data_IF_773021010562
#
_entry.id   IF_773021010562
#
_cell.length_a   1.000
_cell.length_b   1.000
_cell.length_c   1.000
_cell.angle_alpha   90.00
_cell.angle_beta   90.00
_cell.angle_gamma   90.00
#
_symmetry.space_group_name_H-M   'P 1'
#
loop_
_entity.id
_entity.type
_entity.pdbx_description
1 polymer ?
#
# COMPACT_ATOMS: atom_id res chain seq x y z
N UNK A 1 4.39 15.26 -1.36
CA UNK A 1 4.80 17.17 -1.47
C UNK A 1 5.31 17.64 -0.26
N UNK A 2 6.59 18.44 0.00
CA UNK A 2 7.07 19.40 1.10
C UNK A 2 5.66 20.96 0.98
N UNK A 3 5.10 20.77 2.07
CA UNK A 3 4.01 21.91 1.97
C UNK A 3 4.70 23.03 2.37
N UNK A 4 4.62 24.42 1.05
CA UNK A 4 5.46 25.25 0.93
C UNK A 4 4.99 26.47 2.18
N UNK A 5 3.33 26.65 2.67
CA UNK A 5 2.36 27.22 3.24
C UNK A 5 2.77 26.88 4.88
N UNK A 6 2.54 25.30 4.95
CA UNK A 6 1.98 24.96 6.07
C UNK A 6 2.76 23.59 6.68
N UNK A 7 3.76 23.42 5.78
CA UNK A 7 4.38 22.47 6.12
C UNK A 7 5.55 22.13 7.36
N UNK A 8 5.51 20.96 8.00
CA UNK A 8 6.72 21.49 9.22
C UNK A 8 7.89 21.88 8.81
N UNK A 9 8.30 21.45 7.06
CA UNK A 9 9.47 22.04 6.83
C UNK A 9 9.66 24.01 6.94
N UNK A 10 8.10 24.56 6.31
CA UNK A 10 7.80 25.58 6.23
C UNK A 10 8.20 26.52 7.70
N UNK A 11 7.73 26.02 8.57
CA UNK A 11 7.15 26.35 9.99
C UNK A 11 8.53 25.76 10.47
N UNK A 12 9.66 25.23 10.16
CA UNK A 12 10.86 24.81 10.89
C UNK A 12 11.98 25.87 10.02
N UNK A 13 11.85 26.30 8.80
CA UNK A 13 12.46 27.38 8.44
C UNK A 13 12.24 28.62 8.73
N UNK A 14 10.57 28.92 9.53
CA UNK A 14 10.43 30.20 10.03
C UNK A 14 11.06 30.37 11.06
N UNK A 15 11.39 29.13 11.89
CA UNK A 15 12.35 29.18 13.03
C UNK A 15 13.47 29.10 13.09
N UNK A 16 14.08 28.85 11.75
CA UNK A 16 15.63 28.59 11.56
C UNK A 16 15.99 28.77 10.14
N UNK A 17 16.21 29.96 9.43
CA UNK A 17 16.34 30.30 8.23
C UNK A 17 17.52 29.36 7.15
N UNK A 18 18.40 29.59 8.12
CA UNK A 18 19.46 28.56 7.81
C UNK A 18 18.93 26.96 7.12
N UNK A 19 17.77 26.46 8.01
CA UNK A 19 17.42 24.85 7.61
C UNK A 19 17.40 24.30 6.38
N UNK A 20 17.76 24.01 5.61
CA UNK A 20 18.37 23.14 4.64
C UNK A 20 17.25 22.08 4.50
N UNK A 21 15.91 22.00 4.01
CA UNK A 21 15.28 20.62 3.57
C UNK A 21 15.77 19.53 2.81
N UNK A 22 16.26 18.67 2.99
CA UNK A 22 16.27 17.69 1.95
C UNK A 22 15.28 16.97 2.09
N UNK A 23 15.14 16.59 0.23
CA UNK A 23 13.50 15.67 0.10
C UNK A 23 14.53 13.91 0.07
N UNK A 24 13.45 13.46 0.95
CA UNK A 24 13.99 11.88 0.81
C UNK A 24 13.48 11.52 -0.67
N UNK A 25 14.11 10.77 -1.52
CA UNK A 25 14.65 10.13 -2.97
C UNK A 25 12.56 9.23 -2.61
N UNK A 26 13.30 8.27 -1.60
CA UNK A 26 12.05 7.04 -1.83
C UNK A 26 10.57 7.80 -1.91
N UNK A 27 10.29 8.80 -0.74
CA UNK A 27 9.33 9.08 -0.48
C UNK A 27 8.49 10.06 -1.75
N UNK A 28 9.55 11.25 -2.45
CA UNK A 28 9.38 11.64 -3.44
C UNK A 28 9.05 10.72 -4.71
N UNK A 29 9.51 9.15 -4.85
CA UNK A 29 9.50 8.39 -6.03
C UNK A 29 7.67 7.77 -5.77
N UNK A 30 7.30 7.49 -4.38
CA UNK A 30 6.61 6.95 -3.88
C UNK A 30 5.41 7.99 -4.21
N UNK A 31 5.55 9.14 -4.17
CA UNK A 31 4.13 10.19 -4.44
C UNK A 31 4.15 10.39 -5.67
N UNK A 32 5.04 10.49 -6.82
CA UNK A 32 4.87 10.26 -8.22
C UNK A 32 4.63 9.04 -8.81
N UNK A 33 4.51 8.11 -7.96
CA UNK A 33 3.84 6.71 -8.46
C UNK A 33 2.32 6.73 -8.32
N UNK A 34 1.67 7.32 -7.05
CA UNK A 34 0.55 7.78 -6.60
C UNK A 34 0.07 8.81 -7.23
N UNK A 35 0.70 9.50 -8.04
CA UNK A 35 0.21 10.81 -9.00
C UNK A 35 -0.43 9.88 -10.17
N UNK A 36 1.09 9.21 -10.51
CA UNK A 36 0.58 8.69 -12.29
C UNK A 36 -0.89 7.83 -11.74
N UNK A 37 -1.00 6.64 -10.70
CA UNK A 37 -2.35 5.96 -10.47
C UNK A 37 -3.55 6.67 -10.46
N UNK A 38 -3.52 7.80 -9.85
CA UNK A 38 -4.34 8.77 -10.37
C UNK A 38 -4.28 9.39 -11.48
N UNK A 39 -4.08 9.36 -12.46
CA UNK A 39 -4.67 9.79 -13.83
C UNK A 39 -4.97 8.45 -14.59
N UNK A 40 -5.26 7.09 -14.17
CA UNK A 40 -5.78 6.33 -14.87
C UNK A 40 -7.01 5.81 -13.58
N UNK A 41 -8.10 6.33 -14.18
CA UNK A 41 -9.26 5.43 -13.68
C UNK A 41 -9.18 4.37 -12.95
N UNK A 42 -8.99 3.35 -13.79
CA UNK A 42 -9.19 1.86 -13.34
C UNK A 42 -8.11 1.64 -12.49
N UNK A 43 -6.90 2.08 -12.71
CA UNK A 43 -5.86 1.55 -11.26
C UNK A 43 -6.35 2.38 -9.86
N UNK A 44 -7.02 3.91 -10.25
CA UNK A 44 -7.25 3.87 -9.04
C UNK A 44 -8.19 3.33 -8.54
N UNK A 45 -9.00 2.92 -8.84
CA UNK A 45 -10.33 1.80 -8.24
C UNK A 45 -9.93 0.28 -8.21
N UNK A 46 -8.94 0.26 -8.62
CA UNK A 46 -7.99 -1.25 -8.11
C UNK A 46 -7.55 -0.82 -6.77
N UNK A 47 -6.51 -0.03 -6.86
CA UNK A 47 -5.79 0.62 -5.38
C UNK A 47 -6.99 0.62 -4.51
N UNK A 48 -7.84 1.41 -4.45
CA UNK A 48 -9.20 1.81 -3.63
C UNK A 48 -9.93 0.28 -2.92
N UNK A 49 -9.95 -0.31 -4.15
CA UNK A 49 -10.73 -1.46 -3.82
C UNK A 49 -9.60 -2.99 -2.79
N UNK A 50 -8.47 -2.59 -3.29
CA UNK A 50 -7.25 -3.71 -1.94
C UNK A 50 -7.22 -2.59 -1.05
N UNK A 51 -7.05 -1.54 -0.89
CA UNK A 51 -7.50 -0.28 0.57
C UNK A 51 -8.64 -0.95 1.51
N UNK A 52 -9.55 -1.12 0.57
CA UNK A 52 -10.79 -1.25 1.53
C UNK A 52 -10.66 -3.29 1.92
N UNK A 53 -10.47 -3.90 0.86
CA UNK A 53 -10.37 -5.10 1.83
C UNK A 53 -9.18 -5.20 2.96
N UNK A 54 -8.00 -4.78 2.86
CA UNK A 54 -6.90 -4.47 3.57
C UNK A 54 -7.61 -3.94 4.96
N UNK A 55 -8.33 -2.94 4.85
CA UNK A 55 -8.96 -2.38 5.99
C UNK A 55 -9.99 -3.38 6.80
N UNK A 56 -10.96 -4.05 6.02
CA UNK A 56 -12.10 -5.10 6.47
C UNK A 56 -11.76 -6.04 6.97
N UNK A 57 -10.16 -6.97 6.43
CA UNK A 57 -9.65 -8.09 7.66
C UNK A 57 -8.48 -6.95 8.49
N UNK A 58 -8.18 -5.86 8.66
CA UNK A 58 -7.12 -5.21 9.33
C UNK A 58 -7.73 -5.06 10.52
N UNK A 59 -9.36 -4.28 10.62
CA UNK A 59 -9.35 -3.28 11.62
C UNK A 59 -11.12 -4.10 12.18
N UNK A 60 -11.37 -5.21 11.41
CA UNK A 60 -12.60 -6.30 11.72
C UNK A 60 -12.01 -6.98 12.60
N UNK A 61 -11.82 -7.09 13.99
CA UNK A 61 -11.58 -8.69 14.71
C UNK A 61 -12.22 -9.46 13.91
N UNK A 62 -14.06 -9.56 14.00
CA UNK A 62 -14.95 -10.45 13.14
C UNK A 62 -14.65 -11.02 11.98
N UNK A 63 -14.40 -10.27 11.07
CA UNK A 63 -13.95 -10.30 9.60
C UNK A 63 -12.82 -11.35 9.47
N UNK A 64 -12.19 -11.14 10.40
CA UNK A 64 -10.68 -11.89 10.32
C UNK A 64 -10.54 -12.66 11.26
N UNK A 65 -11.67 -13.31 12.12
CA UNK A 65 -12.31 -14.54 12.30
C UNK A 65 -12.96 -15.79 11.87
N UNK A 66 -14.00 -14.48 11.15
CA UNK A 66 -14.39 -15.52 9.92
C UNK A 66 -13.94 -16.30 8.75
N UNK A 67 -12.72 -15.32 8.09
CA UNK A 67 -11.74 -15.73 7.17
C UNK A 67 -10.61 -16.78 7.85
N UNK A 68 -10.22 -17.00 9.29
CA UNK A 68 -9.43 -18.21 9.57
C UNK A 68 -10.41 -19.25 9.49
N UNK A 69 -11.44 -18.93 10.37
CA UNK A 69 -12.49 -20.40 10.44
C UNK A 69 -12.90 -20.54 8.89
N UNK A 70 -12.94 -20.02 7.72
CA UNK A 70 -12.81 -20.68 7.00
C UNK A 70 -12.01 -21.08 5.82
N UNK A 71 -10.66 -20.66 6.07
CA UNK A 71 -9.24 -21.37 6.05
C UNK A 71 -9.33 -22.62 6.13
N UNK A 72 -9.70 -22.97 7.50
CA UNK A 72 -9.43 -23.62 8.42
C UNK A 72 -10.01 -24.97 7.63
N UNK A 73 -11.91 -24.69 7.64
CA UNK A 73 -12.38 -25.25 6.73
C UNK A 73 -12.29 -26.18 5.54
N UNK A 74 -11.24 -25.23 4.64
CA UNK A 74 -11.00 -25.56 3.20
C UNK A 74 -9.84 -25.94 3.49
N UNK A 75 -8.97 -25.59 4.31
CA UNK A 75 -7.44 -26.57 4.59
C UNK A 75 -6.46 -25.41 3.64
N UNK A 76 -7.38 -24.06 3.21
CA UNK A 76 -6.27 -23.37 2.46
C UNK A 76 -5.50 -22.38 3.43
N UNK A 77 -4.38 -22.23 2.88
CA UNK A 77 -3.51 -20.81 3.59
C UNK A 77 -3.76 -19.72 3.15
N UNK A 78 -4.09 -18.85 3.64
CA UNK A 78 -4.70 -17.26 3.15
C UNK A 78 -3.50 -16.02 3.58
N UNK A 79 -3.23 -15.47 2.56
CA UNK A 79 -2.37 -14.36 2.56
C UNK A 79 -3.09 -13.34 3.20
N UNK A 80 -2.93 -12.46 4.18
CA UNK A 80 -3.69 -11.38 4.77
C UNK A 80 -2.88 -10.04 3.60
N UNK A 81 -4.32 -9.22 2.96
CA UNK A 81 -3.44 -7.93 2.10
C UNK A 81 -2.43 -7.33 2.77
N UNK A 82 -1.49 -7.01 2.56
CA UNK A 82 -0.74 -5.72 2.89
C UNK A 82 -0.97 -4.76 2.74
N UNK A 83 -0.84 -3.42 4.03
CA UNK A 83 -1.46 -2.12 3.49
C UNK A 83 -0.81 -1.50 1.78
N UNK A 84 -1.71 -1.19 1.41
CA UNK A 84 -1.49 -0.35 0.34
C UNK A 84 -1.12 1.20 0.01
N UNK A 85 -1.51 1.24 1.12
CA UNK A 85 -1.34 2.74 1.55
C UNK A 85 -0.17 3.15 2.35
N UNK A 86 0.20 4.61 1.76
CA UNK A 86 1.99 5.15 2.87
C UNK A 86 3.73 4.62 1.78
N UNK A 87 4.29 4.77 2.51
CA UNK A 87 5.56 4.67 2.60
C UNK A 87 6.25 3.73 1.65
N UNK A 88 5.97 2.93 2.11
CA UNK A 88 6.09 1.64 1.60
C UNK A 88 5.52 0.80 0.34
N UNK A 89 5.02 1.50 -0.97
CA UNK A 89 4.43 0.94 -1.86
C UNK A 89 5.70 0.08 -2.81
N UNK A 90 7.00 0.70 -2.97
CA UNK A 90 7.51 0.09 -3.51
C UNK A 90 8.90 -1.51 -3.00
N UNK A 91 8.13 -2.03 -2.08
CA UNK A 91 7.91 -3.51 -1.92
C UNK A 91 7.11 -4.48 -1.91
N UNK A 92 5.71 -4.03 -2.89
CA UNK A 92 4.63 -4.25 -3.46
C UNK A 92 5.10 -5.22 -4.24
N UNK A 93 6.28 -4.73 -5.36
CA UNK A 93 6.80 -5.86 -5.91
C UNK A 93 7.58 -7.44 -5.96
N UNK A 94 7.95 -7.37 -4.54
CA UNK A 94 8.77 -8.49 -3.98
C UNK A 94 7.36 -9.47 -3.49
N UNK A 95 6.18 -8.35 -3.47
CA UNK A 95 4.96 -9.60 -2.70
C UNK A 95 3.91 -10.20 -3.48
N UNK A 96 3.93 -9.34 -4.89
CA UNK A 96 3.04 -9.39 -5.93
C UNK A 96 4.02 -10.63 -6.59
N UNK A 97 4.97 -10.78 -7.02
CA UNK A 97 5.92 -11.86 -6.94
C UNK A 97 5.94 -12.95 -6.61
N UNK A 98 5.03 -13.45 -5.26
CA UNK A 98 5.00 -14.58 -4.65
C UNK A 98 3.20 -15.02 -5.34
N UNK A 99 2.44 -13.65 -5.61
CA UNK A 99 1.16 -13.95 -5.86
C UNK A 99 1.46 -14.30 -7.41
N UNK A 100 1.96 -13.81 -8.15
CA UNK A 100 2.82 -14.74 -9.64
C UNK A 100 3.08 -15.89 -9.58
N UNK A 101 3.80 -16.55 -8.84
CA UNK A 101 3.80 -17.96 -8.56
C UNK A 101 2.67 -18.60 -8.37
N UNK A 102 2.59 -18.39 -7.22
CA UNK A 102 1.13 -19.11 -6.51
C UNK A 102 -0.17 -19.05 -7.77
N UNK A 103 0.08 -18.07 -8.46
CA UNK A 103 -1.47 -17.75 -9.59
C UNK A 103 -0.99 -18.33 -10.73
N UNK A 104 0.51 -18.02 -11.33
CA UNK A 104 1.00 -19.73 -12.19
C UNK A 104 0.55 -20.73 -11.93
N UNK A 105 0.98 -21.78 -10.81
CA UNK A 105 1.12 -22.16 -10.32
C UNK A 105 -0.52 -23.35 -10.51
N UNK A 106 -1.22 -22.49 -9.69
CA UNK A 106 -3.00 -23.13 -10.21
C UNK A 106 -3.13 -23.03 -12.32
N UNK A 107 -2.05 -22.09 -11.99
CA UNK A 107 -2.83 -21.91 -13.81
C UNK A 107 -2.44 -23.28 -14.63
N UNK A 108 -1.16 -23.89 -14.38
CA UNK A 108 -0.98 -24.75 -14.46
C UNK A 108 -1.09 -25.92 -14.20
N UNK A 109 -2.15 -25.81 -13.24
CA UNK A 109 -2.57 -27.72 -12.52
C UNK A 109 -4.32 -27.59 -13.32
N UNK A 110 -4.35 -26.23 -13.85
CA UNK A 110 -5.41 -26.74 -15.07
C UNK A 110 -5.29 -27.29 -16.36
#
# INVERSE_FOLDING_TARGET
MLGVNNGVTARLQHLCPSLVPIWCVAHRLELVALDSVKQVPQLQDIKQTLCAIHKHYTCSAKASRELEEISKAMEISIVRPGNTEGTRWLPHVTRIGGLDEELQAHLDTL
#
